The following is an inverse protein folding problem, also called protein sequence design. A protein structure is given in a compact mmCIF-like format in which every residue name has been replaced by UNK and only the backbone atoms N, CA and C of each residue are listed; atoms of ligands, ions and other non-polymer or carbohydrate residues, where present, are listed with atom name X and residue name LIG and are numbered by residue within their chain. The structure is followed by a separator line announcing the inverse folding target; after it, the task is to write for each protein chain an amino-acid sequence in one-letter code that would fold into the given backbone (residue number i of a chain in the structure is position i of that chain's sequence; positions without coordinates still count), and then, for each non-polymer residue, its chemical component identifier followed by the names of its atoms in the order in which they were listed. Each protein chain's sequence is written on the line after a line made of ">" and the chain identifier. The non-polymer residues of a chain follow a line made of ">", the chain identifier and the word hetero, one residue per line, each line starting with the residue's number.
data_IF_100278572688
#
_entry.id   IF_100278572688
#
_cell.length_a   1.000
_cell.length_b   1.000
_cell.length_c   1.000
_cell.angle_alpha   90.00
_cell.angle_beta   90.00
_cell.angle_gamma   90.00
#
_symmetry.space_group_name_H-M   'P 1'
#
loop_
_entity.id
_entity.type
_entity.pdbx_description
1 polymer ?
#
# COMPACT_ATOMS: atom_id res chain seq x y z
N UNK A 1 -0.15 5.88 26.41
CA UNK A 1 -0.64 6.26 24.81
C UNK A 1 -0.72 8.23 25.06
N UNK A 2 -0.50 8.97 24.22
CA UNK A 2 0.39 9.98 24.01
C UNK A 2 -0.58 10.58 22.61
N UNK A 3 -1.20 11.41 22.60
CA UNK A 3 -1.76 12.08 21.37
C UNK A 3 -1.32 13.38 20.73
N UNK A 4 -0.30 13.31 19.49
CA UNK A 4 0.05 14.29 18.67
C UNK A 4 -1.41 15.29 18.22
N UNK A 5 -1.12 16.39 18.65
CA UNK A 5 -2.26 17.14 18.38
C UNK A 5 -1.29 18.69 17.73
N UNK A 6 -2.15 19.53 16.61
CA UNK A 6 -1.76 20.25 15.73
C UNK A 6 -2.62 21.24 16.12
N UNK A 7 -2.33 22.49 16.13
CA UNK A 7 -3.17 23.93 16.17
C UNK A 7 -3.79 23.91 14.87
N UNK A 8 -4.93 24.01 14.29
CA UNK A 8 -5.54 24.22 13.35
C UNK A 8 -5.19 25.37 12.12
N UNK A 9 -4.53 26.40 12.72
CA UNK A 9 -3.80 27.17 11.87
C UNK A 9 -2.33 26.52 11.13
N UNK A 10 -1.73 25.54 11.59
CA UNK A 10 -0.61 24.99 11.39
C UNK A 10 -1.27 23.69 10.34
N UNK A 11 -2.19 23.08 10.80
CA UNK A 11 -3.12 22.34 9.87
C UNK A 11 -3.30 22.75 8.67
N UNK A 12 -4.32 24.25 8.66
CA UNK A 12 -4.36 24.80 7.26
C UNK A 12 -3.19 25.47 6.87
N UNK A 13 -2.19 25.77 7.34
CA UNK A 13 -0.93 25.98 6.51
C UNK A 13 -0.53 24.99 5.46
N UNK A 14 -0.24 23.81 6.30
CA UNK A 14 0.25 22.51 6.18
C UNK A 14 -0.88 22.08 5.15
N UNK A 15 -2.15 22.13 4.87
CA UNK A 15 -3.15 21.71 3.54
C UNK A 15 -3.16 23.06 2.62
N UNK A 16 -3.14 23.68 3.01
CA UNK A 16 -3.35 24.86 1.68
C UNK A 16 -2.39 25.51 0.85
N UNK A 17 -1.00 25.58 1.95
CA UNK A 17 -0.08 26.71 1.90
C UNK A 17 0.04 27.95 2.24
N UNK A 18 0.78 28.90 2.88
CA UNK A 18 0.70 30.00 2.70
C UNK A 18 1.37 30.70 1.62
N UNK A 19 1.73 29.97 0.53
CA UNK A 19 2.38 30.96 -0.52
C UNK A 19 1.33 31.10 -1.55
N UNK A 20 0.59 32.36 -2.25
CA UNK A 20 -0.88 32.42 -2.96
C UNK A 20 -1.01 31.93 -4.20
N UNK A 21 0.93 31.57 -4.84
CA UNK A 21 0.70 30.75 -5.63
C UNK A 21 0.41 29.39 -6.27
N UNK A 22 0.58 28.81 -4.62
CA UNK A 22 0.46 27.36 -4.33
C UNK A 22 -0.83 27.05 -3.55
N UNK A 23 -1.40 28.18 -2.74
CA UNK A 23 -2.96 28.21 -2.08
C UNK A 23 -3.75 28.20 -3.79
N UNK A 24 -3.87 28.45 -4.60
CA UNK A 24 -4.31 29.14 -6.00
C UNK A 24 -5.02 27.96 -6.39
N UNK A 25 -4.46 26.53 -6.03
CA UNK A 25 -4.35 25.05 -6.29
C UNK A 25 -5.58 24.20 -5.78
N UNK A 26 -5.31 24.52 -3.95
CA UNK A 26 -6.87 24.60 -3.31
C UNK A 26 -8.33 24.93 -3.59
N UNK A 27 -7.90 26.73 -4.70
CA UNK A 27 -9.07 27.05 -4.63
C UNK A 27 -9.90 26.14 -6.13
N UNK A 28 -9.45 25.53 -6.75
CA UNK A 28 -9.99 25.04 -7.75
C UNK A 28 -10.77 23.66 -7.07
N UNK A 29 -10.89 23.15 -6.03
CA UNK A 29 -12.07 22.43 -5.54
C UNK A 29 -12.99 22.86 -5.25
N UNK A 30 -14.33 22.11 -5.45
CA UNK A 30 -15.36 22.21 -5.50
C UNK A 30 -15.78 22.36 -3.90
N UNK A 31 -16.70 23.23 -3.24
CA UNK A 31 -17.34 23.20 -1.81
C UNK A 31 -17.31 21.66 -1.03
N UNK A 32 -17.73 20.97 -1.77
CA UNK A 32 -17.94 19.58 -1.33
C UNK A 32 -17.04 19.67 -0.69
N UNK A 33 -15.88 19.26 -1.57
CA UNK A 33 -14.67 18.54 -1.47
C UNK A 33 -13.59 19.37 -0.64
N UNK A 34 -13.88 20.90 -0.27
CA UNK A 34 -13.05 21.28 0.57
C UNK A 34 -13.56 21.54 1.94
N UNK A 35 -15.25 21.44 1.99
CA UNK A 35 -15.63 20.87 3.57
C UNK A 35 -15.29 19.56 3.74
N UNK A 36 -14.61 18.51 3.31
CA UNK A 36 -14.09 17.18 3.49
C UNK A 36 -13.02 17.61 3.95
N UNK A 37 -11.74 18.33 3.54
CA UNK A 37 -10.73 18.40 3.05
C UNK A 37 -10.52 18.81 4.54
N UNK A 38 -11.46 19.84 4.56
CA UNK A 38 -11.38 21.20 5.72
C UNK A 38 -11.74 20.21 7.58
N UNK A 39 -12.47 19.32 7.26
CA UNK A 39 -12.92 18.22 8.27
C UNK A 39 -11.41 18.05 8.81
N UNK A 40 -10.37 17.80 8.27
CA UNK A 40 -8.83 17.23 8.96
C UNK A 40 -8.89 18.73 9.44
N UNK A 41 -9.03 19.69 9.81
CA UNK A 41 -8.27 21.00 10.45
C UNK A 41 -9.29 20.61 12.13
N UNK A 42 -9.63 19.65 12.68
CA UNK A 42 -10.38 19.14 13.87
C UNK A 42 -10.22 18.04 14.23
N UNK A 43 -9.41 17.47 13.72
CA UNK A 43 -9.13 16.06 13.91
C UNK A 43 -9.83 15.65 15.43
N UNK A 44 -10.19 14.10 16.00
CA UNK A 44 -10.72 13.64 16.85
C UNK A 44 -11.78 14.59 17.66
N UNK A 45 -12.11 15.59 17.06
CA UNK A 45 -13.96 15.82 17.31
C UNK A 45 -14.58 14.82 17.06
N UNK A 46 -15.92 15.09 18.09
CA UNK A 46 -16.92 14.10 17.61
C UNK A 46 -17.85 14.69 16.36
N UNK A 47 -18.01 13.12 15.83
CA UNK A 47 -18.47 13.35 14.26
C UNK A 47 -17.74 13.67 13.13
N UNK A 48 -16.08 13.94 13.39
CA UNK A 48 -15.23 14.09 12.41
C UNK A 48 -14.72 12.68 11.62
N UNK A 49 -14.28 12.83 10.69
CA UNK A 49 -13.98 11.83 9.70
C UNK A 49 -12.80 11.42 9.91
N UNK A 50 -11.53 12.91 10.69
CA UNK A 50 -10.08 12.42 10.97
C UNK A 50 -9.46 11.79 12.30
N UNK A 51 -8.49 11.25 12.26
CA UNK A 51 -8.09 10.94 13.77
C UNK A 51 -6.85 11.36 13.79
N UNK A 52 -6.38 12.09 15.20
CA UNK A 52 -5.19 12.95 15.42
C UNK A 52 -4.35 11.30 15.25
N UNK A 53 -3.08 11.71 15.38
CA UNK A 53 -2.00 10.37 15.25
C UNK A 53 -1.60 10.12 17.40
N UNK A 54 -2.11 8.65 17.70
CA UNK A 54 -2.48 8.10 18.39
C UNK A 54 -0.78 7.45 18.82
N UNK A 55 0.33 7.65 19.95
CA UNK A 55 1.88 7.72 20.36
C UNK A 55 0.82 6.13 21.01
N UNK A 56 1.48 5.02 21.11
CA UNK A 56 1.33 3.88 21.90
C UNK A 56 2.69 3.46 22.63
N UNK A 57 3.86 3.53 22.02
CA UNK A 57 5.14 3.26 22.95
C UNK A 57 6.45 4.37 22.40
N UNK A 58 7.46 3.97 22.72
CA UNK A 58 8.51 5.19 22.22
C UNK A 58 9.40 4.23 21.19
N UNK A 59 8.91 2.80 20.70
CA UNK A 59 9.09 2.26 19.49
C UNK A 59 8.15 2.64 18.58
N UNK A 60 6.78 3.60 18.49
CA UNK A 60 6.03 4.06 17.65
C UNK A 60 7.09 4.68 16.56
N UNK A 61 6.92 4.93 15.23
CA UNK A 61 8.08 5.21 14.34
C UNK A 61 8.67 6.75 14.58
N UNK A 62 7.07 7.27 14.68
CA UNK A 62 7.71 8.64 14.53
C UNK A 62 8.24 9.59 16.25
N UNK A 63 8.42 8.67 16.90
CA UNK A 63 9.30 8.81 18.46
C UNK A 63 10.76 8.38 17.91
N UNK A 64 10.70 7.34 17.34
CA UNK A 64 12.13 6.38 17.25
C UNK A 64 12.67 6.89 15.94
N UNK A 65 12.30 7.59 14.98
CA UNK A 65 12.61 7.80 13.65
C UNK A 65 12.10 9.62 13.57
N UNK A 66 13.00 10.50 14.02
CA UNK A 66 12.28 11.59 13.90
C UNK A 66 12.31 12.10 12.56
N UNK A 67 11.16 12.85 11.84
CA UNK A 67 11.26 13.18 10.58
C UNK A 67 10.69 14.69 10.64
N UNK A 68 10.93 15.47 9.19
CA UNK A 68 10.18 16.66 9.21
C UNK A 68 8.99 16.12 8.67
N UNK A 69 7.94 17.15 8.81
CA UNK A 69 6.51 16.78 8.12
C UNK A 69 6.84 17.55 6.78
N UNK A 70 6.09 16.66 5.95
CA UNK A 70 6.04 17.06 4.69
C UNK A 70 4.64 17.84 4.56
N UNK A 71 4.43 19.63 4.47
CA UNK A 71 2.91 19.84 4.30
C UNK A 71 3.08 19.76 2.65
N UNK A 72 1.76 20.52 2.32
CA UNK A 72 1.57 20.49 0.50
C UNK A 72 2.48 21.25 0.15
N UNK A 73 2.91 22.89 0.66
CA UNK A 73 3.93 23.75 -0.10
C UNK A 73 5.25 22.49 -0.29
N UNK A 74 5.82 21.83 0.89
CA UNK A 74 7.50 21.34 0.71
C UNK A 74 6.97 20.24 -0.42
N UNK A 75 5.86 19.38 -0.42
CA UNK A 75 5.72 18.58 -1.61
C UNK A 75 5.92 18.68 -2.79
N UNK A 76 4.84 20.12 -3.26
CA UNK A 76 4.62 20.34 -4.41
C UNK A 76 5.67 21.16 -5.26
N UNK A 77 6.46 21.95 -4.00
CA UNK A 77 7.63 22.71 -4.69
C UNK A 77 9.50 21.04 -4.62
N UNK A 78 9.29 20.23 -4.41
CA UNK A 78 10.10 19.62 -4.50
C UNK A 78 10.16 18.86 -5.30
N UNK A 79 11.50 19.19 -6.13
CA UNK A 79 11.94 18.63 -7.61
C UNK A 79 11.84 17.43 -8.30
N UNK A 80 12.22 16.62 -6.85
CA UNK A 80 12.42 14.73 -6.90
C UNK A 80 10.26 14.59 -7.44
N UNK A 81 9.16 15.45 -6.76
CA UNK A 81 8.32 15.18 -7.47
C UNK A 81 7.72 14.20 -8.28
N UNK A 82 7.19 13.11 -8.21
CA UNK A 82 6.84 12.40 -9.51
C UNK A 82 5.09 12.98 -9.84
N UNK A 83 4.90 13.38 -10.85
CA UNK A 83 3.17 12.92 -11.38
C UNK A 83 3.61 12.28 -12.60
N UNK A 84 2.31 11.93 -13.04
CA UNK A 84 2.09 10.51 -13.95
C UNK A 84 1.55 11.49 -14.86
N UNK A 85 2.03 11.54 -16.36
CA UNK A 85 1.52 12.36 -17.48
C UNK A 85 1.58 11.52 -18.47
N UNK A 86 1.08 11.70 -19.79
CA UNK A 86 0.60 11.00 -20.72
C UNK A 86 1.10 10.12 -21.50
N UNK A 87 2.58 9.76 -21.07
CA UNK A 87 3.94 8.89 -21.42
C UNK A 87 3.95 8.01 -20.75
N UNK A 88 3.80 8.32 -19.32
CA UNK A 88 3.77 7.58 -18.22
C UNK A 88 2.98 7.42 -16.79
N UNK A 89 1.63 6.67 -17.75
CA UNK A 89 0.54 6.71 -16.54
C UNK A 89 -0.04 5.41 -15.89
N UNK A 90 1.17 4.53 -16.00
CA UNK A 90 0.87 2.82 -15.77
C UNK A 90 1.83 2.79 -14.58
N UNK A 91 0.76 1.55 -13.46
CA UNK A 91 1.67 1.20 -12.56
C UNK A 91 1.85 -0.19 -12.86
N UNK A 92 2.92 -0.85 -12.77
CA UNK A 92 3.30 -2.30 -13.32
C UNK A 92 3.28 -2.93 -11.74
N UNK A 93 2.53 -4.34 -11.53
CA UNK A 93 2.98 -4.87 -10.38
C UNK A 93 3.79 -5.90 -10.91
N UNK A 94 4.81 -6.79 -10.49
CA UNK A 94 5.54 -7.59 -10.75
C UNK A 94 5.34 -8.93 -9.79
N UNK A 95 4.54 -10.09 -9.60
CA UNK A 95 4.86 -11.37 -8.82
C UNK A 95 6.24 -11.59 -8.36
N UNK A 96 6.71 -11.77 -7.51
CA UNK A 96 7.82 -12.30 -7.73
C UNK A 96 7.81 -13.81 -6.46
N UNK A 97 7.90 -14.92 -7.20
CA UNK A 97 7.67 -16.06 -6.19
C UNK A 97 6.44 -16.79 -6.44
N UNK A 98 6.11 -17.33 -5.47
CA UNK A 98 4.49 -18.22 -5.53
C UNK A 98 3.72 -17.57 -4.19
N UNK A 99 2.24 -17.47 -4.42
CA UNK A 99 1.49 -16.32 -3.35
C UNK A 99 0.65 -17.53 -2.80
N UNK A 100 0.67 -18.55 -2.90
CA UNK A 100 -0.14 -19.93 -2.52
C UNK A 100 0.59 -21.28 -3.29
N UNK A 101 -0.24 -22.29 -3.04
CA UNK A 101 -0.09 -23.17 -4.30
C UNK A 101 -0.51 -22.78 -5.56
N UNK A 102 -0.32 -23.09 -6.43
CA UNK A 102 0.05 -22.94 -7.81
C UNK A 102 -1.82 -23.46 -8.39
N UNK A 103 -2.36 -22.32 -8.55
CA UNK A 103 -3.82 -22.56 -8.65
C UNK A 103 -5.19 -21.09 -8.47
N UNK A 104 -6.15 -21.40 -8.88
CA UNK A 104 -7.41 -19.87 -9.33
C UNK A 104 -7.08 -19.07 -7.36
N UNK A 105 -6.83 -19.62 -6.58
CA UNK A 105 -7.00 -18.85 -5.69
C UNK A 105 -5.89 -17.58 -5.34
N UNK A 106 -4.60 -17.90 -5.54
CA UNK A 106 -3.40 -16.60 -5.57
C UNK A 106 -3.62 -15.78 -7.03
N UNK A 107 -3.97 -16.25 -8.73
CA UNK A 107 -4.30 -15.67 -9.44
C UNK A 107 -5.17 -14.63 -8.90
N UNK A 108 -6.32 -14.64 -8.16
CA UNK A 108 -7.15 -13.98 -7.74
C UNK A 108 -6.98 -12.72 -6.77
N UNK A 109 -6.10 -13.41 -6.01
CA UNK A 109 -5.57 -12.27 -4.65
C UNK A 109 -4.35 -11.13 -5.37
N UNK A 110 -4.07 -11.86 -6.21
CA UNK A 110 -3.00 -10.88 -7.00
C UNK A 110 -3.82 -9.92 -8.04
N UNK A 111 -5.16 -10.31 -8.65
CA UNK A 111 -5.89 -9.41 -9.55
C UNK A 111 -6.84 -8.50 -8.13
N UNK A 112 -7.30 -8.78 -6.91
CA UNK A 112 -8.08 -8.07 -6.41
C UNK A 112 -7.08 -7.04 -5.79
N UNK A 113 -5.08 -7.00 -5.69
CA UNK A 113 -4.44 -5.88 -5.59
C UNK A 113 -4.25 -5.26 -6.55
N UNK A 114 -4.35 -5.92 -7.72
CA UNK A 114 -4.44 -4.58 -8.56
C UNK A 114 -5.59 -3.95 -8.78
N UNK A 115 -6.67 -4.20 -8.79
CA UNK A 115 -8.00 -3.76 -9.12
C UNK A 115 -8.16 -2.67 -7.96
N UNK A 116 -7.73 -3.30 -6.51
CA UNK A 116 -7.45 -2.48 -5.43
C UNK A 116 -6.82 -0.53 -5.86
N UNK A 117 -5.72 -1.46 -6.67
CA UNK A 117 -4.15 -0.39 -6.72
C UNK A 117 -5.10 0.71 -7.62
N UNK A 118 -5.87 0.50 -8.88
CA UNK A 118 -6.09 0.68 -9.53
C UNK A 118 -7.61 1.83 -9.53
N UNK A 119 -8.29 1.32 -8.43
CA UNK A 119 -9.66 2.12 -7.62
C UNK A 119 -8.67 3.46 -6.51
N UNK A 120 -7.56 2.98 -6.10
CA UNK A 120 -6.65 3.80 -4.71
C UNK A 120 -6.00 4.79 -5.62
N UNK A 121 -5.43 4.77 -6.73
CA UNK A 121 -4.64 5.68 -7.77
C UNK A 121 -5.73 5.70 -8.67
N UNK A 122 -6.67 6.38 -8.59
CA UNK A 122 -7.82 6.35 -9.92
C UNK A 122 -7.19 7.89 -10.63
N UNK A 123 -7.38 7.25 -12.11
CA UNK A 123 -6.61 7.77 -13.25
C UNK A 123 -5.40 7.02 -13.40
N UNK A 124 -5.09 6.10 -12.81
CA UNK A 124 -3.77 5.75 -13.77
C UNK A 124 -4.24 3.98 -14.06
N UNK A 125 -3.52 3.71 -15.38
CA UNK A 125 -3.57 2.31 -15.48
C UNK A 125 -2.82 1.40 -14.45
N UNK A 126 -3.02 0.05 -13.93
CA UNK A 126 -2.59 -1.22 -12.97
C UNK A 126 -2.16 -2.50 -13.86
N UNK A 127 -1.32 -2.57 -14.45
CA UNK A 127 -0.97 -4.10 -15.23
C UNK A 127 -0.21 -4.74 -14.63
N UNK A 128 -0.67 -6.13 -14.97
CA UNK A 128 0.18 -6.99 -14.06
C UNK A 128 1.46 -7.73 -14.79
N UNK A 129 2.54 -7.78 -14.62
CA UNK A 129 3.69 -8.65 -15.53
C UNK A 129 3.54 -9.74 -15.22
N UNK A 130 3.94 -10.68 -16.00
CA UNK A 130 4.38 -11.86 -15.59
C UNK A 130 4.76 -12.76 -14.57
N UNK A 131 3.98 -13.62 -13.61
CA UNK A 131 4.83 -13.84 -12.55
C UNK A 131 6.39 -14.42 -13.14
N UNK A 132 7.42 -14.03 -12.00
CA UNK A 132 8.68 -14.43 -11.81
C UNK A 132 8.96 -15.45 -10.71
N UNK A 133 9.78 -16.59 -11.02
CA UNK A 133 10.51 -17.24 -10.18
C UNK A 133 11.81 -16.52 -8.97
N UNK A 134 12.00 -16.97 -7.76
CA UNK A 134 12.49 -16.29 -7.63
C UNK A 134 14.24 -16.40 -7.94
N UNK A 135 14.32 -17.89 -8.65
CA UNK A 135 15.83 -18.21 -9.55
C UNK A 135 15.54 -16.90 -10.43
N UNK A 136 14.94 -16.73 -11.14
CA UNK A 136 14.89 -15.58 -12.23
C UNK A 136 15.23 -14.15 -11.62
N UNK A 137 15.35 -13.75 -11.00
CA UNK A 137 15.59 -12.72 -10.11
C UNK A 137 17.12 -12.90 -9.95
N UNK A 138 17.69 -14.20 -9.82
CA UNK A 138 19.12 -13.65 -9.44
C UNK A 138 19.44 -13.22 -8.10
N UNK A 139 18.63 -13.10 -7.35
CA UNK A 139 18.44 -12.30 -5.93
C UNK A 139 19.22 -12.98 -4.95
N UNK A 140 19.92 -12.63 -4.04
CA UNK A 140 20.89 -13.03 -2.82
C UNK A 140 19.64 -13.52 -1.81
N UNK A 141 19.80 -14.45 -1.12
CA UNK A 141 19.09 -14.98 -0.34
C UNK A 141 19.60 -15.42 1.25
N UNK A 142 18.94 -15.55 2.38
CA UNK A 142 19.74 -15.73 3.30
C UNK A 142 18.37 -16.52 4.44
N UNK A 143 18.74 -17.07 5.56
CA UNK A 143 18.05 -17.56 6.53
C UNK A 143 17.78 -16.81 7.88
N UNK A 144 16.80 -16.01 8.29
CA UNK A 144 17.22 -15.06 9.19
C UNK A 144 17.50 -15.79 10.71
N UNK A 145 18.03 -15.37 11.27
CA UNK A 145 18.74 -15.62 12.56
C UNK A 145 17.52 -15.76 13.65
N UNK A 146 17.02 -14.66 13.14
CA UNK A 146 15.49 -14.63 14.68
C UNK A 146 14.31 -15.40 14.57
N UNK A 147 13.64 -15.22 13.21
CA UNK A 147 12.27 -15.60 12.45
C UNK A 147 13.20 -17.75 12.22
N UNK A 148 14.01 -17.69 11.37
CA UNK A 148 14.42 -18.62 10.93
C UNK A 148 13.31 -19.00 9.35
N UNK A 149 13.15 -18.11 9.51
CA UNK A 149 12.16 -17.58 7.41
C UNK A 149 13.39 -17.15 6.82
N UNK A 150 13.05 -17.60 5.43
CA UNK A 150 14.12 -17.73 3.74
C UNK A 150 13.76 -15.70 3.98
N UNK A 151 14.51 -14.86 3.52
CA UNK A 151 14.90 -13.99 3.12
C UNK A 151 16.00 -14.05 1.75
N UNK A 152 14.74 -12.60 0.94
CA UNK A 152 15.60 -12.12 -0.04
C UNK A 152 15.91 -10.79 0.26
N UNK A 153 17.17 -10.20 -0.48
CA UNK A 153 17.81 -9.18 -0.90
C UNK A 153 17.05 -8.18 -2.15
N UNK A 154 16.29 -6.85 -0.70
CA UNK A 154 16.09 -6.14 -1.61
C UNK A 154 16.80 -5.48 -2.93
N UNK A 155 18.26 -4.98 -2.50
CA UNK A 155 18.88 -4.53 -3.89
C UNK A 155 18.54 -5.24 -4.69
N UNK A 156 19.08 -6.77 -4.75
CA UNK A 156 19.32 -7.58 -5.93
C UNK A 156 17.65 -7.24 -6.93
N UNK A 157 16.69 -7.44 -6.13
CA UNK A 157 15.31 -6.75 -6.53
C UNK A 157 15.20 -6.14 -7.48
N UNK A 158 15.09 -4.91 -6.60
CA UNK A 158 15.26 -3.58 -7.26
C UNK A 158 16.12 -3.30 -8.66
N UNK A 159 17.04 -4.18 -8.65
CA UNK A 159 18.07 -4.15 -9.80
C UNK A 159 17.47 -4.67 -10.95
N UNK A 160 16.86 -6.22 -10.43
CA UNK A 160 15.75 -6.66 -11.35
C UNK A 160 14.35 -6.18 -11.76
N UNK A 161 13.94 -5.42 -11.38
CA UNK A 161 12.72 -4.44 -11.57
C UNK A 161 13.41 -3.28 -12.42
N UNK A 162 14.58 -2.54 -12.23
CA UNK A 162 14.89 -2.07 -13.16
C UNK A 162 15.16 -2.08 -14.97
N UNK A 163 15.68 -3.31 -15.09
CA UNK A 163 15.85 -4.25 -15.97
C UNK A 163 14.11 -4.60 -16.78
N UNK A 164 13.61 -4.49 -16.12
CA UNK A 164 12.24 -5.06 -16.32
C UNK A 164 11.23 -3.62 -16.80
N UNK A 165 11.34 -2.95 -16.17
CA UNK A 165 10.53 -1.40 -15.97
C UNK A 165 10.32 -1.24 -17.35
N UNK A 166 8.61 -0.72 -17.43
CA UNK A 166 8.04 -0.77 -18.76
C UNK A 166 8.52 0.77 -19.03
N UNK A 167 8.64 1.17 -20.70
CA UNK A 167 8.86 2.73 -20.86
C UNK A 167 7.89 3.79 -20.61
N UNK A 168 6.25 2.86 -20.68
CA UNK A 168 5.52 4.15 -20.46
C UNK A 168 4.88 3.92 -18.54
N UNK A 169 5.73 3.09 -17.92
CA UNK A 169 5.41 2.90 -16.29
C UNK A 169 5.81 4.19 -15.75
N UNK A 170 4.66 4.74 -15.15
CA UNK A 170 4.82 5.40 -14.59
C UNK A 170 5.95 4.80 -13.19
N UNK A 171 5.49 3.81 -12.26
CA UNK A 171 6.24 3.02 -11.50
C UNK A 171 6.57 1.05 -11.99
N UNK A 172 6.89 0.61 -11.11
CA UNK A 172 7.05 -0.52 -11.43
C UNK A 172 6.87 -0.74 -9.68
N UNK A 173 6.30 -1.96 -9.61
CA UNK A 173 6.41 -2.91 -7.96
C UNK A 173 6.04 -4.04 -7.74
N UNK A 174 7.62 -4.61 -7.50
CA UNK A 174 7.88 -6.07 -7.11
C UNK A 174 7.24 -6.34 -5.76
N UNK A 175 6.05 -7.46 -5.67
CA UNK A 175 5.56 -7.94 -4.76
C UNK A 175 5.49 -9.53 -4.31
N UNK A 176 5.65 -10.09 -2.98
CA UNK A 176 6.13 -11.58 -2.98
C UNK A 176 5.59 -11.80 -1.43
N UNK A 177 6.03 -13.05 -1.59
CA UNK A 177 5.32 -13.77 -0.07
C UNK A 177 6.68 -14.05 0.81
N UNK A 178 7.99 -13.53 0.08
CA UNK A 178 8.74 -13.76 0.64
C UNK A 178 9.21 -12.93 1.79
N UNK A 179 10.34 -13.03 2.90
CA UNK A 179 10.72 -12.19 3.82
C UNK A 179 11.84 -11.55 3.10
N UNK A 180 11.68 -9.93 3.65
CA UNK A 180 12.99 -9.08 3.11
C UNK A 180 13.77 -8.47 3.90
N UNK A 181 14.93 -8.52 3.42
CA UNK A 181 15.96 -7.55 4.06
C UNK A 181 16.72 -7.09 3.13
N UNK A 182 17.35 -5.48 3.79
CA UNK A 182 18.23 -4.59 2.82
C UNK A 182 19.53 -4.44 3.17
N UNK A 183 19.71 -5.02 3.58
CA UNK A 183 21.57 -5.43 4.03
C UNK A 183 21.82 -6.40 5.05
N UNK A 184 22.89 -6.87 5.29
CA UNK A 184 23.18 -7.93 6.11
C UNK A 184 22.88 -7.68 7.45
N UNK A 185 23.35 -6.59 7.90
CA UNK A 185 23.61 -5.41 8.92
C UNK A 185 21.60 -5.47 10.02
N UNK A 186 21.09 -5.75 8.87
CA UNK A 186 19.62 -5.42 9.22
C UNK A 186 18.31 -6.42 9.46
N UNK A 187 17.87 -6.40 10.36
CA UNK A 187 16.93 -7.61 10.54
C UNK A 187 16.13 -8.00 8.97
N UNK A 188 15.09 -6.87 8.51
CA UNK A 188 14.11 -7.27 7.71
C UNK A 188 13.53 -5.86 7.20
N UNK A 189 12.77 -5.39 5.94
CA UNK A 189 11.62 -4.51 6.00
C UNK A 189 10.72 -5.02 5.68
N UNK A 190 9.50 -4.19 5.61
CA UNK A 190 8.13 -4.84 4.84
C UNK A 190 8.43 -4.52 3.23
N UNK A 191 8.94 -3.72 3.13
CA UNK A 191 9.39 -2.75 1.55
C UNK A 191 10.58 -1.85 1.56
N UNK A 192 10.95 -1.93 0.40
CA UNK A 192 12.08 -1.16 -0.10
C UNK A 192 11.76 -0.41 -1.43
N UNK A 193 11.91 1.41 -1.70
CA UNK A 193 11.65 1.98 -2.94
C UNK A 193 12.90 2.94 -3.29
N UNK A 194 13.09 2.89 -4.35
CA UNK A 194 14.05 3.56 -5.27
C UNK A 194 12.68 5.06 -5.68
N UNK A 195 12.54 5.74 -5.27
CA UNK A 195 12.28 7.31 -5.47
C UNK A 195 12.32 7.82 -6.74
N UNK A 196 13.31 7.72 -7.20
CA UNK A 196 13.64 8.74 -7.92
C UNK A 196 13.88 7.48 -9.20
N UNK A 197 13.80 6.46 -9.28
CA UNK A 197 13.86 5.80 -10.01
C UNK A 197 12.46 5.28 -10.46
N UNK A 198 11.32 5.36 -9.66
CA UNK A 198 9.80 4.60 -9.96
C UNK A 198 10.05 2.84 -9.39
N UNK A 199 10.44 3.00 -8.49
CA UNK A 199 10.74 1.20 -8.54
C UNK A 199 10.31 0.92 -6.60
N UNK A 200 9.36 -0.20 -6.52
CA UNK A 200 9.77 -0.59 -5.05
C UNK A 200 9.54 -2.06 -5.22
N UNK A 201 9.85 -2.72 -3.83
CA UNK A 201 9.10 -4.48 -3.65
C UNK A 201 9.19 -4.45 -2.14
N UNK A 202 8.12 -5.37 -2.14
CA UNK A 202 7.71 -5.19 -0.67
C UNK A 202 6.98 -6.70 -0.62
N UNK A 203 6.54 -7.05 0.78
CA UNK A 203 6.48 -8.63 1.19
C UNK A 203 5.26 -8.47 2.05
N UNK A 204 4.76 -9.68 1.78
CA UNK A 204 3.61 -9.72 2.77
C UNK A 204 4.01 -11.03 3.67
N UNK A 205 5.28 -11.49 3.42
CA UNK A 205 5.01 -12.55 4.43
C UNK A 205 5.12 -12.41 6.08
N UNK A 206 5.38 -11.33 6.45
CA UNK A 206 5.47 -11.07 7.94
C UNK A 206 3.68 -10.67 8.37
N UNK A 207 2.76 -10.36 7.12
CA UNK A 207 1.57 -10.18 7.92
C UNK A 207 0.44 -11.15 7.96
N UNK A 208 1.24 -12.85 7.81
CA UNK A 208 0.89 -13.93 8.11
C UNK A 208 1.08 -13.86 10.09
N UNK A 209 -0.61 -13.87 10.79
CA UNK A 209 -0.38 -13.55 12.09
C UNK A 209 0.05 -14.72 13.17
N UNK A 210 0.51 -15.83 12.62
CA UNK A 210 1.27 -17.06 13.02
C UNK A 210 2.66 -16.35 12.83
N UNK A 211 3.15 -15.40 11.80
CA UNK A 211 4.63 -14.99 11.83
C UNK A 211 5.82 -15.52 12.64
N UNK A 212 5.60 -14.79 14.02
CA UNK A 212 6.62 -14.63 14.55
C UNK A 212 6.06 -15.99 15.79
N UNK A 213 5.53 -16.65 15.59
CA UNK A 213 5.23 -18.20 16.39
C UNK A 213 6.27 -19.38 16.02
N UNK A 214 6.09 -19.68 17.02
CA UNK A 214 7.72 -21.02 17.25
C UNK A 214 7.24 -22.19 16.23
N UNK A 215 5.97 -22.28 16.02
CA UNK A 215 5.26 -23.49 15.32
C UNK A 215 5.05 -23.00 13.37
N UNK A 216 5.28 -21.48 13.15
CA UNK A 216 5.35 -21.28 12.20
C UNK A 216 5.83 -21.79 11.07
N UNK A 217 4.79 -21.91 10.15
CA UNK A 217 4.67 -23.09 8.72
C UNK A 217 6.25 -22.92 8.11
N UNK A 218 6.48 -21.38 7.64
CA UNK A 218 7.60 -21.07 6.99
C UNK A 218 8.65 -21.04 7.76
N UNK A 219 8.93 -21.16 8.96
CA UNK A 219 10.51 -21.64 9.36
C UNK A 219 11.02 -23.04 9.15
N UNK A 220 12.39 -22.38 9.03
CA UNK A 220 13.50 -23.61 8.08
C UNK A 220 13.69 -24.27 9.48
N UNK A 221 13.01 -25.77 9.06
CA UNK A 221 13.41 -26.79 10.23
C UNK A 221 14.49 -27.53 10.49
N UNK A 222 15.50 -27.25 9.47
CA UNK A 222 16.91 -27.89 9.63
C UNK A 222 18.19 -26.92 9.34
N UNK A 223 19.49 -27.11 9.86
CA UNK A 223 20.55 -26.22 9.67
C UNK A 223 20.40 -26.67 8.06
N UNK A 224 19.43 -26.04 7.00
CA UNK A 224 19.92 -25.83 5.60
C UNK A 224 21.08 -24.93 5.46
N UNK A 225 22.24 -25.69 4.86
CA UNK A 225 23.68 -25.31 4.28
C UNK A 225 22.98 -24.21 2.76
N UNK A 226 22.48 -22.98 3.27
CA UNK A 226 22.73 -22.14 1.89
C UNK A 226 23.45 -22.10 0.43
N UNK A 227 23.72 -22.47 -0.34
CA UNK A 227 24.54 -21.76 -1.62
C UNK A 227 23.77 -21.14 -2.41
N UNK A 228 24.77 -19.95 -2.31
CA UNK A 228 23.75 -18.52 -3.39
C UNK A 228 23.39 -19.68 -4.95
N UNK A 229 22.69 -19.10 -5.26
CA UNK A 229 22.51 -19.25 -6.88
C UNK A 229 21.72 -21.09 -6.90
N UNK A 230 21.42 -21.67 -5.51
CA UNK A 230 20.91 -22.99 -5.27
C UNK A 230 19.27 -22.78 -4.91
N UNK A 231 18.36 -21.87 -5.91
CA UNK A 231 17.08 -21.26 -5.57
C UNK A 231 15.99 -22.83 -5.45
N UNK A 232 16.93 -24.01 -5.25
CA UNK A 232 16.02 -25.50 -5.07
C UNK A 232 15.19 -24.98 -3.52
N UNK A 233 16.08 -24.18 -2.71
CA UNK A 233 15.49 -23.72 -1.24
C UNK A 233 13.66 -23.36 -1.74
N UNK A 234 13.42 -22.52 -2.71
CA UNK A 234 12.13 -21.67 -2.88
C UNK A 234 11.03 -22.44 -3.24
N UNK A 235 11.47 -23.85 -3.55
CA UNK A 235 10.28 -24.96 -3.95
C UNK A 235 9.18 -25.23 -2.68
N UNK A 236 8.08 -24.65 -2.94
CA UNK A 236 7.35 -25.14 -1.71
C UNK A 236 7.26 -24.64 -0.56
N UNK A 237 8.16 -23.56 -0.92
CA UNK A 237 7.89 -22.25 0.03
C UNK A 237 6.77 -22.24 0.95
N UNK A 238 6.72 -21.61 2.34
CA UNK A 238 5.02 -21.69 3.28
C UNK A 238 4.66 -20.13 2.68
N UNK A 239 3.33 -20.19 2.08
CA UNK A 239 3.01 -18.98 1.49
C UNK A 239 1.67 -18.89 2.71
N UNK A 240 1.35 -17.70 3.51
CA UNK A 240 0.47 -17.73 4.52
C UNK A 240 -1.01 -17.73 3.76
N UNK A 241 -1.93 -18.56 4.43
CA UNK A 241 -3.58 -18.49 3.84
C UNK A 241 -4.13 -16.92 3.88
N UNK A 242 -4.65 -16.57 2.68
CA UNK A 242 -5.32 -15.93 1.81
C UNK A 242 -6.86 -15.61 2.90
N UNK A 243 -6.56 -14.13 3.85
CA UNK A 243 -7.70 -13.72 4.54
C UNK A 243 -7.55 -12.52 4.68
N UNK A 244 -8.83 -11.82 4.93
CA UNK A 244 -9.50 -10.47 5.22
C UNK A 244 -8.12 -9.39 5.52
N UNK A 245 -7.82 -9.95 7.09
CA UNK A 245 -6.77 -9.35 7.45
C UNK A 245 -5.53 -9.16 7.01
N UNK A 246 -5.04 -10.27 6.08
CA UNK A 246 -3.71 -10.29 5.15
C UNK A 246 -4.08 -9.75 3.72
N UNK A 247 -5.06 -9.54 2.98
CA UNK A 247 -5.44 -8.49 1.92
C UNK A 247 -5.86 -7.01 2.60
N UNK A 248 -6.24 -7.13 3.40
CA UNK A 248 -5.95 -5.63 4.33
C UNK A 248 -4.29 -5.15 4.74
N UNK A 249 -3.72 -5.84 4.82
CA UNK A 249 -2.94 -5.14 5.25
C UNK A 249 -1.71 -5.18 4.45
N UNK A 250 -1.97 -5.76 2.76
CA UNK A 250 -1.57 -5.83 1.75
C UNK A 250 -1.89 -4.56 0.82
N UNK A 251 -3.22 -4.27 1.09
CA UNK A 251 -3.83 -3.05 0.51
C UNK A 251 -3.03 -1.95 1.17
N UNK A 252 -2.89 -1.81 2.22
CA UNK A 252 -2.18 -0.94 3.07
C UNK A 252 -1.01 -0.61 2.86
N UNK A 253 0.32 -1.42 2.29
CA UNK A 253 1.25 -1.76 1.96
C UNK A 253 1.29 -1.22 0.26
N UNK A 254 0.71 -1.74 -0.51
CA UNK A 254 0.75 -1.22 -1.89
C UNK A 254 0.43 0.33 -1.87
N UNK A 255 -0.59 0.51 -1.10
CA UNK A 255 -0.83 2.25 -0.79
C UNK A 255 -0.04 2.83 -0.43
N UNK A 256 0.74 2.76 0.35
CA UNK A 256 1.58 3.16 1.28
C UNK A 256 2.83 3.35 0.57
N UNK A 257 3.42 2.70 0.11
CA UNK A 257 4.95 2.43 -1.17
C UNK A 257 4.56 2.92 -2.35
N UNK A 258 3.55 2.64 -2.86
CA UNK A 258 3.21 3.48 -4.47
C UNK A 258 2.85 4.66 -4.33
N UNK A 259 2.26 5.24 -2.61
CA UNK A 259 2.03 6.82 -2.62
C UNK A 259 3.67 7.41 -2.33
N UNK A 260 4.74 6.92 -2.14
CA UNK A 260 5.96 7.26 -2.55
C UNK A 260 6.52 7.94 -3.64
N UNK A 261 5.57 6.71 -4.64
CA UNK A 261 6.33 7.03 -6.36
C UNK A 261 5.90 8.24 -6.76
N UNK A 262 4.65 8.95 -5.38
CA UNK A 262 4.44 10.31 -6.04
C UNK A 262 5.30 11.37 -5.68
N UNK A 263 6.21 11.56 -4.50
CA UNK A 263 7.01 11.78 -3.29
C UNK A 263 6.47 11.97 -2.13
N UNK A 264 5.53 11.65 -2.24
CA UNK A 264 4.64 11.56 -0.76
C UNK A 264 5.79 10.85 0.30
N UNK A 265 6.02 11.61 1.38
CA UNK A 265 7.07 11.26 2.51
C UNK A 265 6.17 10.69 3.50
N UNK A 266 6.63 9.71 4.60
CA UNK A 266 5.97 9.54 5.85
C UNK A 266 4.90 10.98 6.47
N UNK A 267 3.73 10.86 6.77
CA UNK A 267 3.12 11.69 6.87
C UNK A 267 3.03 11.85 8.77
N UNK A 268 3.51 12.81 9.37
CA UNK A 268 3.27 13.38 10.89
C UNK A 268 2.08 14.17 11.02
N UNK A 269 0.84 14.14 10.32
CA UNK A 269 -0.04 15.25 10.73
C UNK A 269 -1.45 14.97 11.17
N UNK A 270 -1.80 13.32 10.71
CA UNK A 270 -2.74 12.94 11.80
C UNK A 270 -2.99 11.77 10.95
N UNK A 271 -3.95 10.79 11.74
CA UNK A 271 -3.73 9.17 11.28
C UNK A 271 -4.05 9.13 9.59
N UNK A 272 -3.28 8.43 8.96
CA UNK A 272 -2.69 8.20 7.38
C UNK A 272 -2.68 6.81 7.48
N UNK A 273 -2.77 6.41 6.15
CA UNK A 273 -2.14 5.72 5.67
C UNK A 273 -0.63 5.91 5.25
N UNK A 274 -0.07 6.20 4.76
CA UNK A 274 1.15 6.83 4.38
C UNK A 274 1.98 7.19 5.87
N UNK A 275 1.93 6.59 6.82
CA UNK A 275 2.59 7.15 8.17
C UNK A 275 3.55 6.02 8.27
N UNK A 276 4.63 6.22 8.67
CA UNK A 276 5.76 5.23 8.82
C UNK A 276 5.59 4.61 10.12
N UNK A 277 5.86 2.82 10.19
CA UNK A 277 5.40 2.11 10.97
C UNK A 277 6.93 1.27 11.03
N UNK A 278 7.49 0.93 12.63
CA UNK A 278 8.25 -0.05 12.85
C UNK A 278 7.90 -1.55 12.83
N UNK A 279 6.74 -1.72 13.41
CA UNK A 279 6.55 -2.92 13.83
C UNK A 279 4.81 -3.24 13.36
N UNK A 280 4.24 -4.70 13.35
CA UNK A 280 2.86 -5.06 13.04
C UNK A 280 1.67 -4.03 13.49
N UNK A 281 1.83 -4.41 14.58
CA UNK A 281 0.40 -3.87 15.61
C UNK A 281 0.53 -2.13 15.36
N UNK A 282 1.90 -1.24 15.02
CA UNK A 282 1.67 -0.18 14.26
C UNK A 282 0.79 0.35 13.08
N UNK A 283 1.10 -0.57 11.75
CA UNK A 283 1.02 -0.75 11.14
C UNK A 283 -0.58 -0.98 10.90
N UNK A 284 -1.21 -1.83 11.50
CA UNK A 284 -2.99 -2.53 11.90
C UNK A 284 -3.65 -1.26 12.20
N UNK A 285 -2.77 -0.44 13.36
CA UNK A 285 -3.67 0.92 13.68
C UNK A 285 -3.69 1.61 12.75
N UNK A 286 -2.93 1.76 11.92
CA UNK A 286 -2.85 3.15 10.60
C UNK A 286 -4.60 2.96 9.62
N UNK A 287 -5.03 3.86 9.45
CA UNK A 287 -6.13 3.88 8.64
C UNK A 287 -5.80 3.11 7.20
N UNK A 288 -6.64 2.88 5.92
CA UNK A 288 -6.67 2.16 5.32
C UNK A 288 -6.24 3.51 4.25
N UNK A 289 -7.10 4.77 4.34
CA UNK A 289 -6.90 5.78 3.47
C UNK A 289 -5.94 6.90 4.17
N UNK A 290 -6.02 7.81 2.72
CA UNK A 290 -5.51 9.57 3.49
C UNK A 290 -6.03 10.36 3.95
N UNK A 291 -4.88 11.14 4.94
CA UNK A 291 -5.51 12.39 5.65
C UNK A 291 -5.59 13.38 4.28
N UNK A 292 -6.73 14.62 4.60
CA UNK A 292 -6.38 15.70 3.98
C UNK A 292 -5.88 16.47 3.26
N UNK A 293 -4.10 16.21 4.13
CA UNK A 293 -3.03 16.87 3.36
C UNK A 293 -2.43 15.62 2.57
N UNK A 294 -2.31 14.51 2.50
CA UNK A 294 -1.80 13.76 1.97
C UNK A 294 -3.37 13.42 0.58
N UNK A 295 -4.18 13.51 0.66
CA UNK A 295 -5.25 13.40 -0.32
C UNK A 295 -5.04 14.23 -1.01
N UNK A 296 -5.19 15.62 -0.62
CA UNK A 296 -4.52 17.03 -1.45
C UNK A 296 -3.66 16.80 -2.27
N UNK A 297 -2.00 16.26 -1.65
CA UNK A 297 -0.69 16.01 -2.45
C UNK A 297 -0.89 14.78 -3.75
N UNK A 298 -2.14 13.75 -3.01
CA UNK A 298 -2.10 12.35 -4.29
C UNK A 298 -3.22 13.18 -5.34
N UNK A 299 -3.75 14.26 -4.99
CA UNK A 299 -4.82 14.54 -6.04
C UNK A 299 -4.57 15.31 -6.99
N UNK A 300 -3.69 16.60 -6.50
CA UNK A 300 -3.07 17.52 -7.52
C UNK A 300 -2.24 16.56 -8.47
N UNK A 301 -1.14 15.87 -7.86
CA UNK A 301 -0.29 14.93 -8.77
C UNK A 301 -1.05 14.20 -9.63
N UNK A 302 -2.58 13.37 -9.50
CA UNK A 302 -3.17 12.58 -10.23
C UNK A 302 -4.15 12.92 -11.15
N UNK A 303 -4.86 14.30 -10.36
CA UNK A 303 -5.85 15.03 -11.64
C UNK A 303 -7.25 14.77 -11.27
N UNK A 304 -7.34 13.78 -10.54
CA UNK A 304 -9.15 12.65 -9.98
C UNK A 304 -9.93 13.30 -9.27
N UNK A 305 -11.01 13.18 -9.85
CA UNK A 305 -12.41 13.93 -8.80
C UNK A 305 -12.12 13.03 -7.22
N UNK A 306 -12.34 13.21 -6.36
CA UNK A 306 -11.82 12.62 -4.82
C UNK A 306 -13.07 12.04 -4.43
N UNK A 307 -14.44 11.90 -5.25
CA UNK A 307 -15.76 11.14 -4.82
C UNK A 307 -16.15 10.07 -6.13
N UNK A 308 -15.32 10.30 -7.57
CA UNK A 308 -14.60 9.28 -8.15
C UNK A 308 -14.00 8.32 -7.73
N UNK A 309 -12.61 8.14 -6.83
CA UNK A 309 -12.01 7.37 -5.93
C UNK A 309 -12.29 6.88 -5.01
N UNK A 310 -13.40 7.63 -4.58
CA UNK A 310 -14.22 6.86 -3.15
C UNK A 310 -14.94 5.66 -3.46
N UNK A 311 -15.88 6.33 -4.41
CA UNK A 311 -16.88 5.73 -4.92
C UNK A 311 -16.25 3.87 -5.72
N UNK A 312 -14.93 4.49 -6.38
CA UNK A 312 -14.17 2.88 -7.19
C UNK A 312 -13.95 2.34 -5.68
N UNK A 313 -13.41 2.62 -4.95
CA UNK A 313 -12.57 2.13 -3.81
C UNK A 313 -14.49 1.16 -2.50
N UNK A 314 -15.18 2.25 -2.17
CA UNK A 314 -16.36 1.56 -2.34
C UNK A 314 -17.09 -0.34 -2.79
N UNK A 315 -17.11 0.43 -4.09
CA UNK A 315 -17.59 -0.86 -4.97
C UNK A 315 -16.55 -1.78 -5.02
N UNK A 316 -15.17 -1.73 -5.22
CA UNK A 316 -13.93 -2.80 -4.67
C UNK A 316 -14.36 -3.51 -3.56
N UNK A 317 -14.23 -2.59 -2.45
CA UNK A 317 -15.22 -3.65 -1.00
C UNK A 317 -16.01 -3.86 -1.10
N UNK A 318 -17.13 -3.87 -2.08
CA UNK A 318 -18.99 -4.50 -1.72
C UNK A 318 -19.15 -5.44 -2.75
N UNK A 319 -18.03 -5.10 -4.13
CA UNK A 319 -18.21 -6.36 -5.11
C UNK A 319 -17.73 -7.60 -4.46
N UNK A 320 -19.18 -8.22 -4.20
CA UNK A 320 -18.62 -10.16 -4.18
C UNK A 320 -19.12 -9.88 -5.72
N UNK A 321 -18.34 -11.19 -6.29
CA UNK A 321 -18.24 -11.68 -8.11
C UNK A 321 -19.76 -12.28 -7.99
N UNK A 322 -21.18 -10.82 -7.98
CA UNK A 322 -22.16 -11.92 -7.95
C UNK A 322 -22.56 -11.02 -9.91
N UNK A 323 -22.15 -10.40 -10.23
CA UNK A 323 -22.13 -9.86 -11.66
C UNK A 323 -21.42 -10.38 -12.64
N UNK A 324 -21.08 -12.06 -13.11
CA UNK A 324 -20.94 -12.68 -13.92
C UNK A 324 -21.41 -14.45 -13.87
N UNK A 325 -22.81 -14.07 -14.20
CA UNK A 325 -23.53 -15.15 -14.33
C UNK A 325 -24.64 -15.18 -15.09
N UNK A 326 -24.99 -12.97 -15.96
CA UNK A 326 -26.09 -13.36 -16.84
C UNK A 326 -25.56 -13.17 -18.34
N UNK A 327 -24.33 -14.23 -18.38
CA UNK A 327 -23.60 -14.52 -19.76
C UNK A 327 -23.05 -15.68 -19.91
N UNK A 328 -23.12 -16.62 -18.85
CA UNK A 328 -23.14 -17.65 -18.94
C UNK A 328 -24.44 -18.89 -18.96
N UNK A 329 -25.28 -18.12 -20.05
CA UNK A 329 -26.32 -19.38 -20.54
C UNK A 329 -25.65 -20.38 -21.78
N UNK A 330 -25.04 -21.10 -21.47
CA UNK A 330 -24.57 -22.11 -22.23
C UNK A 330 -23.21 -22.48 -22.14
N UNK A 331 -22.51 -23.07 -21.40
CA UNK A 331 -21.68 -24.36 -21.80
C UNK A 331 -20.95 -25.07 -20.50
N UNK A 332 -21.38 -26.03 -20.04
CA UNK A 332 -21.09 -26.93 -19.41
C UNK A 332 -20.21 -27.04 -18.47
N UNK A 333 -20.15 -27.64 -17.39
CA UNK A 333 -19.45 -28.62 -16.58
C UNK A 333 -17.91 -28.48 -15.87
N UNK A 334 -17.92 -26.84 -15.23
CA UNK A 334 -16.68 -27.43 -14.39
C UNK A 334 -17.22 -26.76 -13.18
N UNK A 335 -17.16 -27.60 -11.96
CA UNK A 335 -17.20 -26.96 -10.48
C UNK A 335 -16.00 -25.76 -10.19
N UNK A 336 -16.41 -24.74 -10.45
CA UNK A 336 -15.62 -23.89 -9.91
C UNK A 336 -15.53 -23.88 -8.76
N UNK A 337 -14.62 -23.71 -7.84
CA UNK A 337 -14.48 -23.19 -6.59
C UNK A 337 -14.56 -21.63 -6.58
N UNK A 338 -15.59 -21.36 -6.17
CA UNK A 338 -16.13 -19.95 -6.30
C UNK A 338 -15.23 -19.29 -4.83
N UNK A 339 -14.31 -18.57 -5.03
CA UNK A 339 -13.53 -17.71 -3.83
C UNK A 339 -13.70 -16.18 -3.48
N UNK A 340 -14.53 -16.12 -2.54
CA UNK A 340 -15.28 -14.60 -2.36
C UNK A 340 -14.00 -13.85 -1.97
N UNK A 341 -14.17 -12.84 -2.06
CA UNK A 341 -12.76 -11.77 -2.02
C UNK A 341 -12.92 -11.38 -0.27
N UNK A 342 -12.01 -11.96 0.39
CA UNK A 342 -12.63 -12.01 1.96
C UNK A 342 -12.01 -10.21 2.27
N UNK A 343 -13.42 -9.40 2.60
CA UNK A 343 -13.42 -8.24 2.79
C UNK A 343 -14.25 -7.47 3.89
N UNK A 344 -13.98 -8.49 5.18
CA UNK A 344 -14.32 -8.33 6.46
C UNK A 344 -13.82 -7.61 7.52
N UNK A 345 -12.16 -7.59 7.40
CA UNK A 345 -11.66 -6.88 8.16
C UNK A 345 -11.45 -4.98 7.26
N UNK A 346 -12.43 -4.79 5.86
CA UNK A 346 -12.70 -3.47 5.67
C UNK A 346 -13.67 -3.14 6.13
N UNK A 347 -14.86 -3.54 7.11
CA UNK A 347 -15.31 -2.74 7.24
C UNK A 347 -15.63 -1.39 8.14
N UNK A 348 -14.76 -1.18 8.58
CA UNK A 348 -14.55 0.17 9.14
C UNK A 348 -14.09 1.20 7.66
N UNK A 349 -13.48 0.88 7.18
CA UNK A 349 -12.87 1.72 6.04
C UNK A 349 -13.74 1.76 4.93
N UNK A 350 -14.98 0.50 4.77
CA UNK A 350 -16.25 0.86 4.19
C UNK A 350 -17.45 2.00 4.85
N UNK A 351 -17.52 1.54 6.15
CA UNK A 351 -18.02 3.04 6.67
C UNK A 351 -17.87 4.76 6.43
N UNK A 352 -16.28 4.87 6.57
CA UNK A 352 -15.63 5.82 6.72
C UNK A 352 -15.91 6.35 5.47
N UNK A 353 -15.57 5.39 3.87
CA UNK A 353 -15.75 5.74 2.85
C UNK A 353 -16.97 6.32 2.51
N UNK A 354 -18.30 5.87 2.82
CA UNK A 354 -19.96 5.72 2.84
C UNK A 354 -19.59 7.71 3.05
N UNK A 355 -19.43 7.98 4.82
CA UNK A 355 -19.77 8.93 5.51
C UNK A 355 -18.67 10.17 5.19
N UNK A 356 -17.68 9.70 3.92
CA UNK A 356 -17.28 10.58 3.08
C UNK A 356 -17.93 11.16 2.06
N UNK A 357 -18.32 10.22 1.50
CA UNK A 357 -19.45 10.60 0.54
C UNK A 357 -20.20 11.27 0.78
N UNK A 358 -21.03 10.99 1.93
CA UNK A 358 -22.50 12.23 2.42
C UNK A 358 -21.73 13.24 2.35
N UNK A 359 -20.31 13.87 2.84
CA UNK A 359 -20.00 14.93 3.13
C UNK A 359 -19.37 15.75 1.38
N UNK A 360 -19.54 14.91 0.49
CA UNK A 360 -19.23 15.89 -0.81
C UNK A 360 -20.42 15.76 -1.34
N UNK A 361 -21.57 14.93 -0.92
CA UNK A 361 -22.86 15.57 -2.03
C UNK A 361 -24.27 16.52 -0.81
N UNK A 362 -23.42 16.43 -0.03
CA UNK A 362 -24.36 17.80 0.94
C UNK A 362 -24.15 18.69 0.50
N UNK A 363 -24.81 19.34 -0.53
CA UNK A 363 -24.61 20.75 -1.30
C UNK A 363 -24.64 21.86 -0.55
#
# INVERSE_FOLDING_TARGET
>A
MNVVQHSEEKLRSALVSKLPAVAKLYSDYTEGERRLLEEGLHPGKRGSLFQPITLHSDSDWIVAHPEEPQDFEAFYRDPYRKTPDTGHSTIYIQTIGSFGDVGLQTDRYVEWLRDYCQAFFCGLSVELLPAVSVSETGCSFRVNSSSHNLQILTGDLLRFLGKRKPKDAFCIVGITMIDLYPKDSWNFVFGQASLSDGMGVFSFARYDDHFYSRNYAGRVKKKLQLRQGDYSVFQGYYTPPITSTLLLRSCKTITHETGHMFGIKHCQWMNCVMQGSNHLEESDRRPLDLCPICLHKLQVAGGFKIADRYKALLRWMEDDESQLSEAEGAAAHHSAVHFHKPTEAFNESRLWLRSCLDRLEIS
#
